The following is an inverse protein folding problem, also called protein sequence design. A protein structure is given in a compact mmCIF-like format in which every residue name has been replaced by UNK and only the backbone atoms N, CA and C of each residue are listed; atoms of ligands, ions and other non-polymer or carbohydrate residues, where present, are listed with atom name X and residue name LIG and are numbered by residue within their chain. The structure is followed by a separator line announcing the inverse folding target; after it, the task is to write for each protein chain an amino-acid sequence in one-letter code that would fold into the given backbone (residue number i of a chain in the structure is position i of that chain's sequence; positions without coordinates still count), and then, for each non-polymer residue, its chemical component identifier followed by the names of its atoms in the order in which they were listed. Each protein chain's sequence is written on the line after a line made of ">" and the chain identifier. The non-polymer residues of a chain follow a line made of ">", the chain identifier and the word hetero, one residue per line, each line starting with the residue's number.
data_IF_494110571334
#
_entry.id   IF_494110571334
#
_cell.length_a   1.000
_cell.length_b   1.000
_cell.length_c   1.000
_cell.angle_alpha   90.00
_cell.angle_beta   90.00
_cell.angle_gamma   90.00
#
_symmetry.space_group_name_H-M   'P 1'
#
loop_
_entity.id
_entity.type
_entity.pdbx_description
1 polymer ?
#
# COMPACT_ATOMS: atom_id res chain seq x y z
N UNK A 1 -11.65 -5.89 -20.71
CA UNK A 1 -12.81 -4.41 -19.87
C UNK A 1 -13.21 -3.55 -21.33
N UNK A 2 -13.25 -3.09 -22.48
CA UNK A 2 -14.54 -2.77 -22.87
C UNK A 2 -15.57 -3.36 -23.18
N UNK A 3 -15.64 -4.64 -23.12
CA UNK A 3 -17.21 -5.48 -23.19
C UNK A 3 -17.46 -5.60 -21.77
N UNK A 4 -17.19 -4.68 -20.68
CA UNK A 4 -17.92 -4.80 -19.61
C UNK A 4 -17.95 -4.01 -18.91
N UNK A 5 -17.35 -2.08 -19.82
CA UNK A 5 -17.37 -1.13 -19.37
C UNK A 5 -19.36 -0.12 -19.14
N UNK A 6 -20.28 -0.91 -19.89
CA UNK A 6 -21.23 -0.05 -20.31
C UNK A 6 -21.92 -0.97 -18.84
N UNK A 7 -21.95 -2.50 -19.23
CA UNK A 7 -22.73 -2.78 -17.58
C UNK A 7 -22.09 -2.73 -16.38
N UNK A 8 -21.38 -2.51 -16.20
CA UNK A 8 -20.19 -1.49 -15.29
C UNK A 8 -20.42 -0.26 -14.84
N UNK A 9 -20.82 0.29 -15.77
CA UNK A 9 -21.10 1.80 -15.83
C UNK A 9 -22.95 1.47 -15.43
N UNK A 10 -23.77 1.06 -15.75
CA UNK A 10 -24.86 0.97 -15.65
C UNK A 10 -25.18 0.46 -14.08
N UNK A 11 -24.02 -0.86 -13.25
CA UNK A 11 -23.79 -0.82 -11.90
C UNK A 11 -23.78 -0.32 -11.41
N UNK A 12 -22.68 1.03 -11.50
CA UNK A 12 -22.36 1.61 -10.34
C UNK A 12 -23.21 2.88 -10.30
N UNK A 13 -24.10 3.17 -11.76
CA UNK A 13 -25.15 4.34 -11.44
C UNK A 13 -26.10 3.59 -10.43
N UNK A 14 -26.66 2.65 -11.14
CA UNK A 14 -27.76 2.07 -9.98
C UNK A 14 -27.46 1.85 -8.47
N UNK A 15 -26.14 1.07 -8.39
CA UNK A 15 -25.69 1.82 -6.76
C UNK A 15 -25.52 2.56 -6.39
N UNK A 16 -25.31 3.61 -7.10
CA UNK A 16 -24.89 5.25 -6.25
C UNK A 16 -23.79 4.91 -6.14
N UNK A 17 -22.52 4.03 -6.69
CA UNK A 17 -21.31 3.81 -6.00
C UNK A 17 -21.07 3.22 -4.48
N UNK A 18 -22.21 3.04 -4.43
CA UNK A 18 -22.13 1.44 -2.79
C UNK A 18 -21.84 0.50 -3.66
N UNK A 19 -20.41 -0.14 -4.12
CA UNK A 19 -20.52 -1.18 -4.46
C UNK A 19 -18.71 -1.67 -3.89
N UNK A 20 -18.85 -2.73 -4.02
CA UNK A 20 -17.43 -3.66 -3.39
C UNK A 20 -16.60 -4.24 -4.59
N UNK A 21 -16.94 -3.93 -5.54
CA UNK A 21 -16.21 -3.81 -7.32
C UNK A 21 -15.06 -2.99 -6.80
N UNK A 22 -14.10 -3.34 -7.93
CA UNK A 22 -12.64 -2.30 -7.80
C UNK A 22 -13.09 -1.34 -8.78
N UNK A 23 -12.92 0.21 -8.54
CA UNK A 23 -13.63 1.56 -8.91
C UNK A 23 -12.22 1.49 -10.01
N UNK A 24 -12.83 1.04 -11.60
CA UNK A 24 -11.82 1.49 -12.40
C UNK A 24 -11.85 3.46 -12.49
N UNK A 25 -10.67 3.74 -12.80
CA UNK A 25 -10.11 5.34 -12.70
C UNK A 25 -10.06 5.44 -14.38
N UNK A 26 -9.48 4.57 -15.00
CA UNK A 26 -8.90 4.97 -16.18
C UNK A 26 -7.92 3.68 -16.50
N UNK A 27 -7.93 3.46 -18.04
CA UNK A 27 -7.39 2.76 -19.18
C UNK A 27 -6.36 3.03 -19.73
N UNK A 28 -4.82 2.75 -19.85
CA UNK A 28 -4.13 3.63 -20.39
C UNK A 28 -3.09 2.25 -21.44
N UNK A 29 -3.05 2.81 -22.77
CA UNK A 29 -1.58 2.05 -22.89
C UNK A 29 -0.46 2.43 -23.60
N UNK A 30 0.52 2.07 -23.08
CA UNK A 30 1.91 2.50 -23.59
C UNK A 30 2.75 2.31 -24.17
N UNK A 31 3.15 2.38 -25.22
CA UNK A 31 3.86 1.66 -25.71
C UNK A 31 5.32 2.09 -25.99
N UNK A 32 6.47 1.41 -25.76
CA UNK A 32 8.32 1.72 -25.70
C UNK A 32 8.64 0.60 -26.54
N UNK A 33 9.71 1.08 -27.32
CA UNK A 33 10.14 0.17 -28.35
C UNK A 33 9.06 -1.07 -28.42
N UNK A 34 8.00 -0.72 -29.30
CA UNK A 34 7.09 -1.66 -30.27
C UNK A 34 6.85 -2.84 -28.79
N UNK A 35 6.66 -2.95 -27.43
CA UNK A 35 6.52 -3.39 -26.46
C UNK A 35 5.15 -2.66 -26.03
N UNK A 36 3.96 -3.02 -26.48
CA UNK A 36 2.63 -2.49 -25.91
C UNK A 36 2.32 -3.09 -23.96
N UNK A 37 2.71 -1.74 -23.63
CA UNK A 37 2.20 -2.13 -22.14
C UNK A 37 0.67 -1.48 -21.24
N UNK A 38 -0.25 -2.33 -20.69
CA UNK A 38 -1.49 -2.07 -20.58
C UNK A 38 -1.61 -1.43 -19.02
N UNK A 39 -1.85 -0.73 -18.73
CA UNK A 39 -2.14 0.13 -17.25
C UNK A 39 -3.58 0.47 -16.82
N UNK A 40 -3.75 -0.25 -15.99
CA UNK A 40 -5.28 -0.08 -14.98
C UNK A 40 -5.04 0.56 -14.12
N UNK A 41 -5.83 1.81 -13.86
CA UNK A 41 -6.01 2.56 -12.68
C UNK A 41 -6.98 1.88 -12.00
N UNK A 42 -7.26 2.04 -10.59
CA UNK A 42 -8.20 1.84 -10.06
C UNK A 42 -7.93 2.43 -8.49
N UNK A 43 -9.16 2.91 -7.92
CA UNK A 43 -8.95 2.88 -6.60
C UNK A 43 -8.55 1.67 -5.52
N UNK A 44 -7.47 2.23 -4.61
CA UNK A 44 -6.84 1.50 -3.33
C UNK A 44 -8.20 0.80 -3.02
N UNK A 45 -8.16 -0.23 -2.41
CA UNK A 45 -9.00 0.05 -1.38
C UNK A 45 -8.71 -0.52 0.07
N UNK A 46 -7.40 -0.09 0.31
CA UNK A 46 -6.62 0.12 1.68
C UNK A 46 -6.64 1.74 1.43
N UNK A 47 -7.03 2.15 3.01
CA UNK A 47 -6.77 3.90 3.14
C UNK A 47 -5.07 3.83 3.17
N UNK A 48 -4.70 5.28 2.46
CA UNK A 48 -3.09 5.45 2.96
C UNK A 48 -2.85 5.87 4.43
N UNK A 49 -4.02 6.00 4.68
CA UNK A 49 -3.75 6.51 6.37
C UNK A 49 -3.55 5.76 7.65
N UNK A 50 -4.54 4.30 7.27
CA UNK A 50 -4.74 3.09 8.25
C UNK A 50 -4.01 2.01 8.38
N UNK A 51 -2.97 1.71 8.75
CA UNK A 51 -1.84 0.69 8.05
C UNK A 51 -2.59 -0.50 8.49
N UNK A 52 -2.42 -1.42 7.79
CA UNK A 52 -3.19 -2.54 7.31
C UNK A 52 -1.90 -3.77 8.08
N UNK A 53 -2.34 -4.10 9.27
CA UNK A 53 -1.56 -5.15 9.67
C UNK A 53 -2.04 -6.63 9.62
N UNK A 54 -2.89 -7.21 8.46
CA UNK A 54 -3.49 -8.08 8.33
C UNK A 54 -3.94 -7.99 7.11
N UNK A 55 -3.38 -9.05 6.22
CA UNK A 55 -4.18 -9.08 5.14
C UNK A 55 -4.83 -10.38 4.35
N UNK A 56 -5.82 -10.89 4.02
CA UNK A 56 -6.67 -12.09 3.60
C UNK A 56 -7.11 -11.84 1.93
N UNK A 57 -6.88 -12.33 1.07
CA UNK A 57 -7.49 -12.82 -0.43
C UNK A 57 -8.36 -14.05 0.01
N UNK A 58 -9.88 -14.25 0.42
CA UNK A 58 -10.85 -14.90 0.41
C UNK A 58 -11.57 -14.96 -1.29
N UNK A 59 -11.70 -16.09 -1.22
CA UNK A 59 -12.58 -17.15 -2.73
C UNK A 59 -13.61 -17.80 -2.01
N UNK A 60 -13.60 -18.63 -1.16
CA UNK A 60 -14.62 -19.46 -0.16
C UNK A 60 -14.13 -20.80 -0.67
N UNK A 61 -13.02 -21.27 -1.41
CA UNK A 61 -12.76 -22.53 -1.82
C UNK A 61 -11.81 -22.77 -0.63
N UNK A 62 -11.43 -23.91 -0.60
CA UNK A 62 -10.34 -24.54 0.85
C UNK A 62 -9.26 -25.17 -0.54
N UNK A 63 -9.02 -25.04 -1.27
CA UNK A 63 -8.29 -26.52 -2.10
C UNK A 63 -6.91 -25.46 -2.98
N UNK A 64 -6.07 -25.36 -2.42
CA UNK A 64 -4.94 -24.71 -2.34
C UNK A 64 -4.76 -23.02 -2.22
N UNK A 65 -5.40 -23.32 -0.58
CA UNK A 65 -5.73 -21.66 -0.55
C UNK A 65 -5.01 -21.37 0.90
N UNK A 66 -3.26 -21.73 0.92
CA UNK A 66 -2.72 -21.76 2.24
C UNK A 66 -1.54 -20.10 1.09
N UNK A 67 -1.23 -19.73 2.37
CA UNK A 67 -0.59 -18.45 1.65
C UNK A 67 1.27 -19.52 1.42
N UNK A 68 2.18 -19.23 0.59
CA UNK A 68 3.30 -19.64 0.29
C UNK A 68 4.19 -19.84 1.48
N UNK A 69 5.37 -20.32 1.91
CA UNK A 69 6.19 -19.82 2.66
C UNK A 69 6.93 -19.03 2.43
N UNK A 70 6.78 -18.31 0.85
CA UNK A 70 7.95 -16.82 0.18
C UNK A 70 6.97 -15.91 0.61
N UNK A 71 5.63 -16.31 0.92
CA UNK A 71 4.99 -15.16 1.22
C UNK A 71 4.47 -14.76 2.53
N UNK A 72 4.77 -15.74 3.58
CA UNK A 72 4.60 -15.94 5.08
C UNK A 72 6.10 -14.75 5.27
N UNK A 73 7.08 -14.68 4.74
CA UNK A 73 8.38 -14.18 5.05
C UNK A 73 8.68 -12.64 5.14
N UNK A 74 7.38 -11.96 4.02
CA UNK A 74 7.16 -10.82 3.80
C UNK A 74 6.60 -10.08 5.40
N UNK A 75 7.10 -8.72 5.12
CA UNK A 75 6.81 -8.02 6.45
C UNK A 75 4.86 -8.20 6.60
N UNK A 76 4.50 -7.83 5.37
CA UNK A 76 3.17 -7.84 5.26
C UNK A 76 2.27 -8.93 4.41
N UNK A 77 2.30 -10.10 5.20
CA UNK A 77 1.75 -11.47 4.52
C UNK A 77 0.36 -11.33 3.73
N UNK A 78 0.07 -11.59 2.37
CA UNK A 78 -1.51 -12.12 2.10
C UNK A 78 -1.83 -13.84 2.66
N UNK A 79 -2.55 -13.85 3.43
CA UNK A 79 -3.53 -14.93 4.21
C UNK A 79 -4.22 -15.35 3.21
N UNK A 80 -4.74 -16.49 3.10
CA UNK A 80 -5.94 -17.15 2.47
C UNK A 80 -6.96 -18.02 3.04
N UNK A 81 -8.03 -18.71 2.38
CA UNK A 81 -8.78 -19.35 3.15
C UNK A 81 -8.40 -20.15 3.86
N UNK A 82 -7.45 -21.02 3.75
CA UNK A 82 -6.66 -22.01 4.47
C UNK A 82 -6.20 -21.33 6.09
N UNK A 83 -5.88 -20.32 5.66
CA UNK A 83 -4.79 -19.49 6.66
C UNK A 83 -5.45 -18.91 7.99
N UNK A 84 -6.80 -18.18 7.22
CA UNK A 84 -7.79 -17.89 8.16
C UNK A 84 -8.91 -18.46 8.70
N UNK A 85 -9.02 -19.66 8.48
CA UNK A 85 -9.57 -20.95 9.41
C UNK A 85 -8.83 -21.37 10.46
N UNK A 86 -7.64 -21.44 10.19
CA UNK A 86 -6.14 -21.89 10.68
C UNK A 86 -5.99 -21.07 12.05
N UNK A 87 -6.12 -20.14 11.58
CA UNK A 87 -5.65 -19.05 12.66
C UNK A 87 -7.15 -18.76 13.79
N UNK A 88 -8.04 -19.14 13.30
CA UNK A 88 -9.02 -18.99 13.92
C UNK A 88 -9.69 -17.80 14.03
N UNK A 89 -9.07 -16.53 12.89
CA UNK A 89 -9.68 -15.26 12.35
C UNK A 89 -10.82 -15.03 12.71
N UNK A 90 -11.34 -14.23 13.57
CA UNK A 90 -12.79 -13.66 13.38
C UNK A 90 -12.94 -12.25 12.99
N UNK A 91 -13.96 -11.48 12.32
CA UNK A 91 -14.18 -10.30 11.90
C UNK A 91 -15.58 -9.78 13.16
N UNK A 92 -15.55 -9.31 13.91
CA UNK A 92 -16.40 -8.84 14.51
C UNK A 92 -17.03 -7.36 13.81
N UNK A 93 -18.45 -7.67 13.47
CA UNK A 93 -18.70 -6.49 12.94
C UNK A 93 -20.23 -6.61 13.89
N UNK A 94 -21.23 -5.53 13.63
CA UNK A 94 -22.60 -5.58 14.16
C UNK A 94 -23.83 -6.07 13.16
N UNK A 95 -24.84 -6.40 13.66
CA UNK A 95 -25.51 -6.84 12.97
C UNK A 95 -26.20 -6.34 11.81
N UNK A 96 -26.55 -4.89 11.67
CA UNK A 96 -26.50 -3.37 10.92
C UNK A 96 -25.60 -4.09 9.60
N UNK A 97 -24.35 -3.41 9.98
CA UNK A 97 -23.24 -3.24 9.17
C UNK A 97 -23.07 -4.72 8.34
N UNK A 98 -23.08 -5.68 9.15
CA UNK A 98 -23.38 -7.06 8.47
C UNK A 98 -24.08 -7.19 7.28
N UNK A 99 -25.33 -7.47 7.76
CA UNK A 99 -26.32 -7.48 6.88
C UNK A 99 -26.09 -6.07 5.60
N UNK A 100 -25.82 -5.15 5.26
CA UNK A 100 -25.24 -4.32 3.99
C UNK A 100 -24.24 -5.04 3.73
N UNK A 101 -23.06 -5.47 4.33
CA UNK A 101 -21.78 -5.92 4.08
C UNK A 101 -22.60 -6.98 2.49
N UNK A 102 -22.93 -7.88 3.06
CA UNK A 102 -23.96 -8.81 2.82
C UNK A 102 -24.63 -8.65 1.27
N UNK A 103 -25.66 -7.51 1.70
CA UNK A 103 -26.99 -7.07 0.17
C UNK A 103 -25.71 -6.31 -0.37
N UNK A 104 -24.68 -5.75 -0.14
CA UNK A 104 -23.70 -4.97 -1.41
C UNK A 104 -22.78 -5.87 -1.95
N UNK A 105 -22.47 -7.10 -1.22
CA UNK A 105 -21.90 -8.49 -1.84
C UNK A 105 -22.86 -9.44 -2.89
N UNK A 106 -23.81 -9.44 -2.21
CA UNK A 106 -24.73 -10.26 -3.03
C UNK A 106 -25.27 -9.67 -4.66
N UNK A 107 -25.50 -8.12 -4.56
CA UNK A 107 -25.84 -7.58 -5.48
C UNK A 107 -24.59 -7.44 -6.59
N UNK A 108 -23.22 -7.54 -6.11
CA UNK A 108 -21.98 -7.25 -7.04
C UNK A 108 -21.82 -8.76 -7.43
N UNK A 109 -21.85 -9.80 -7.01
CA UNK A 109 -21.84 -10.87 -7.24
C UNK A 109 -22.99 -11.53 -8.03
N UNK A 110 -24.16 -11.37 -7.92
CA UNK A 110 -25.01 -11.04 -9.42
C UNK A 110 -24.72 -10.59 -10.33
N UNK A 111 -24.21 -9.29 -10.32
CA UNK A 111 -23.28 -8.76 -11.30
C UNK A 111 -22.04 -9.54 -11.90
N UNK A 112 -21.31 -9.74 -11.17
CA UNK A 112 -20.28 -10.77 -11.97
C UNK A 112 -21.00 -12.00 -12.60
N UNK A 113 -21.41 -12.97 -11.81
CA UNK A 113 -22.44 -13.99 -12.63
C UNK A 113 -22.99 -13.78 -13.78
N UNK A 114 -23.71 -12.47 -13.90
CA UNK A 114 -24.34 -12.36 -15.25
C UNK A 114 -23.30 -11.73 -16.62
N UNK A 115 -22.01 -11.72 -16.20
CA UNK A 115 -20.96 -11.26 -16.77
C UNK A 115 -19.97 -12.23 -17.37
N UNK A 116 -20.35 -13.66 -16.21
CA UNK A 116 -19.60 -14.73 -16.47
C UNK A 116 -18.39 -14.54 -15.82
N UNK A 117 -17.76 -13.55 -15.06
CA UNK A 117 -16.29 -13.42 -14.44
C UNK A 117 -16.63 -14.24 -13.35
N UNK A 118 -15.23 -15.06 -13.05
CA UNK A 118 -15.30 -15.90 -11.70
C UNK A 118 -14.11 -15.88 -11.45
N UNK A 119 -13.30 -16.90 -10.44
CA UNK A 119 -11.93 -16.40 -9.69
C UNK A 119 -11.43 -15.06 -9.07
N UNK A 120 -12.44 -14.03 -8.98
CA UNK A 120 -12.53 -12.95 -7.67
C UNK A 120 -12.10 -13.50 -6.54
N UNK A 121 -11.24 -12.73 -5.90
CA UNK A 121 -11.34 -12.83 -4.80
C UNK A 121 -11.18 -11.40 -3.59
N UNK A 122 -12.03 -11.79 -2.00
CA UNK A 122 -12.62 -10.57 -1.71
C UNK A 122 -10.90 -10.53 -0.72
N UNK A 123 -10.68 -9.32 -1.10
CA UNK A 123 -9.88 -8.82 -0.03
C UNK A 123 -10.11 -8.13 0.87
N UNK A 124 -9.91 -8.67 2.47
CA UNK A 124 -10.00 -8.36 3.39
C UNK A 124 -8.34 -7.51 4.27
N UNK A 125 -8.75 -6.44 4.40
CA UNK A 125 -7.75 -5.96 5.68
C UNK A 125 -8.04 -5.99 6.91
N UNK A 126 -7.12 -5.88 7.71
CA UNK A 126 -7.62 -5.72 9.25
C UNK A 126 -6.56 -4.73 9.89
N UNK A 127 -7.16 -3.69 10.68
CA UNK A 127 -6.17 -3.00 10.64
C UNK A 127 -6.57 -2.98 12.29
N UNK A 128 -5.44 -2.82 12.88
CA UNK A 128 -5.70 -2.41 14.57
C UNK A 128 -5.17 -1.49 15.61
N UNK A 129 -6.33 -0.52 15.67
CA UNK A 129 -5.89 0.44 16.17
C UNK A 129 -5.08 0.64 17.29
N UNK A 130 -5.32 0.08 18.17
CA UNK A 130 -4.19 -0.65 19.81
C UNK A 130 -2.64 -0.98 19.21
N UNK A 131 -2.74 -1.16 18.39
CA UNK A 131 -1.65 -1.48 17.84
C UNK A 131 -0.71 -0.32 16.72
N UNK A 132 -1.16 0.32 16.02
CA UNK A 132 -1.21 1.56 15.38
C UNK A 132 -0.64 2.22 16.01
N UNK A 133 -1.05 2.90 17.40
CA UNK A 133 -0.98 3.91 18.16
C UNK A 133 0.50 3.43 18.72
N UNK A 134 0.63 2.34 19.00
CA UNK A 134 2.01 2.06 19.46
C UNK A 134 2.97 2.03 18.68
N UNK A 135 2.88 1.86 17.55
CA UNK A 135 3.96 2.02 16.41
C UNK A 135 4.38 3.40 15.98
N UNK A 136 3.12 4.10 16.30
CA UNK A 136 3.19 5.30 16.13
C UNK A 136 4.12 5.84 16.96
N UNK A 137 4.06 5.78 18.24
CA UNK A 137 4.54 6.14 19.42
C UNK A 137 5.91 6.12 18.93
N UNK A 138 6.71 4.48 19.16
CA UNK A 138 8.07 4.00 18.87
C UNK A 138 8.60 4.46 17.43
N UNK A 139 7.82 4.95 16.54
CA UNK A 139 8.16 5.55 15.84
C UNK A 139 8.81 7.12 15.86
N UNK A 140 8.13 7.61 16.17
CA UNK A 140 7.98 9.04 16.70
C UNK A 140 9.33 9.33 17.94
N UNK A 141 9.37 8.12 18.72
CA UNK A 141 10.76 8.23 19.92
C UNK A 141 11.98 7.69 19.16
N UNK A 142 11.79 6.59 18.31
CA UNK A 142 12.97 6.95 17.31
C UNK A 142 13.45 7.35 16.27
N UNK A 143 12.79 8.78 16.00
CA UNK A 143 13.12 10.01 15.34
C UNK A 143 13.92 10.50 15.94
N UNK A 144 13.01 10.60 17.30
CA UNK A 144 14.05 11.59 18.24
C UNK A 144 15.10 11.27 18.80
N UNK A 145 15.32 10.05 19.18
CA UNK A 145 16.60 9.54 19.42
C UNK A 145 17.61 9.52 18.42
N UNK A 146 17.18 9.76 16.80
CA UNK A 146 18.24 9.68 15.82
C UNK A 146 18.56 11.49 15.80
N UNK A 147 17.60 12.30 15.93
CA UNK A 147 17.82 13.87 15.72
C UNK A 147 18.62 13.89 16.98
N UNK A 148 18.58 13.47 18.24
CA UNK A 148 19.23 13.54 19.47
C UNK A 148 20.91 12.93 19.07
N UNK A 149 20.98 11.78 17.84
CA UNK A 149 21.97 11.83 17.57
C UNK A 149 22.52 12.40 16.38
N UNK A 150 22.32 13.20 16.15
CA UNK A 150 23.18 14.19 15.06
C UNK A 150 24.50 14.28 15.64
N UNK A 151 26.15 13.74 15.69
CA UNK A 151 27.16 14.19 15.60
C UNK A 151 27.14 15.73 15.53
N UNK A 152 27.05 16.90 16.54
CA UNK A 152 27.54 17.82 16.12
C UNK A 152 28.96 17.87 15.33
N UNK A 153 28.27 18.16 14.25
CA UNK A 153 29.95 17.93 13.06
C UNK A 153 30.58 19.17 13.04
N UNK A 154 31.41 19.62 14.20
CA UNK A 154 32.77 20.45 13.94
C UNK A 154 33.15 20.65 13.27
N UNK A 155 32.78 21.60 12.22
CA UNK A 155 33.50 21.91 10.76
C UNK A 155 34.92 21.64 11.40
N UNK A 156 35.82 21.40 11.02
CA UNK A 156 37.12 22.14 11.45
C UNK A 156 37.30 23.35 10.58
N UNK A 157 38.05 24.30 11.41
CA UNK A 157 38.27 25.54 11.02
C UNK A 157 39.36 25.04 10.02
N UNK A 158 39.16 25.99 8.67
CA UNK A 158 40.19 25.85 7.68
C UNK A 158 41.57 25.85 8.36
N UNK A 159 42.31 25.60 8.45
CA UNK A 159 43.70 26.07 8.52
C UNK A 159 44.19 27.10 7.34
N UNK A 160 44.70 28.27 8.47
CA UNK A 160 45.12 29.46 7.78
C UNK A 160 46.23 28.76 6.86
N UNK A 161 46.48 29.08 5.23
CA UNK A 161 47.75 29.02 4.33
C UNK A 161 48.38 29.94 4.48
N UNK A 162 49.53 29.54 5.45
CA UNK A 162 50.94 30.45 5.45
C UNK A 162 51.71 30.45 4.46
N UNK A 163 52.00 31.53 3.82
CA UNK A 163 52.80 31.36 2.23
C UNK A 163 53.76 32.29 2.69
N UNK A 164 55.16 30.51 2.64
CA UNK A 164 56.63 30.52 2.94
C UNK A 164 56.81 31.65 1.50
N UNK A 165 56.76 32.74 1.31
CA UNK A 165 57.47 33.45 0.31
C UNK A 165 58.29 34.88 0.80
N UNK A 166 59.89 34.63 0.81
CA UNK A 166 60.62 35.10 1.35
C UNK A 166 61.09 36.95 0.55
N UNK A 167 60.26 37.55 0.99
CA UNK A 167 60.56 39.10 0.08
C UNK A 167 62.52 39.27 -0.79
N UNK A 168 62.30 39.55 -1.79
CA UNK A 168 63.83 40.21 -2.43
C UNK A 168 63.64 41.61 -1.79
N UNK A 169 65.09 41.88 -1.35
CA UNK A 169 65.74 42.87 -1.04
C UNK A 169 65.90 43.91 -2.23
N UNK A 170 65.42 44.93 -1.73
CA UNK A 170 65.57 46.02 -2.40
C UNK A 170 66.17 47.08 -1.84
N UNK A 171 67.16 47.49 -2.32
CA UNK A 171 68.62 48.77 -2.03
C UNK A 171 67.89 50.26 -1.84
N UNK A 172 68.30 51.28 -1.24
CA UNK A 172 67.93 52.15 -1.16
C UNK A 172 68.63 53.29 -2.37
N UNK A 173 67.66 54.02 -2.50
CA UNK A 173 68.07 55.19 -3.63
C UNK A 173 68.51 55.96 -3.06
N UNK A 174 69.75 56.89 -3.26
CA UNK A 174 70.02 57.80 -3.19
C UNK A 174 70.07 59.40 -4.49
#
# INVERSE_FOLDING_TARGET
>A
MHNILSEYHQHIVKCHGSTLLPQFLAMYRVSVENEDTYLLVMRNMFSHRLVVHRKYDLKGSLVSREASDKEKVKELPTFKDMDFRNNMQKVYVTEEEREKVLEKLNRDVEFLVKLKIMDYSLLLGIHDMGRAEREEEETEEASMDEEGRSPRTAWPRPRSWAPTGRPPRASPAT
#
